data_IF_686020751093
#
_entry.id   IF_686020751093
#
_cell.length_a   1.000
_cell.length_b   1.000
_cell.length_c   1.000
_cell.angle_alpha   90.00
_cell.angle_beta   90.00
_cell.angle_gamma   90.00
#
_symmetry.space_group_name_H-M   'P 1'
#
loop_
_entity.id
_entity.type
_entity.pdbx_description
1 polymer ?
#
# COMPACT_ATOMS: atom_id res chain seq x y z
N UNK A 1 19.17 -10.57 -5.28
CA UNK A 1 20.51 -9.77 -5.55
C UNK A 1 20.25 -8.21 -4.51
N UNK A 2 20.80 -8.22 -3.31
CA UNK A 2 20.49 -7.27 -2.25
C UNK A 2 21.36 -5.91 -2.28
N UNK A 3 21.87 -5.91 -3.45
CA UNK A 3 23.57 -4.98 -3.43
C UNK A 3 22.98 -3.76 -3.19
N UNK A 4 21.64 -3.01 -3.34
CA UNK A 4 21.81 -1.52 -3.14
C UNK A 4 20.91 -1.14 -2.17
N UNK A 5 20.86 -1.76 -0.91
CA UNK A 5 20.25 -1.19 0.04
C UNK A 5 21.23 -1.28 1.61
N UNK A 6 21.45 0.30 2.20
CA UNK A 6 21.85 -0.20 2.96
C UNK A 6 21.44 -0.89 4.53
N UNK A 7 19.65 -0.10 4.38
CA UNK A 7 19.18 -0.52 5.43
C UNK A 7 17.86 -1.20 4.52
N UNK A 8 17.59 -2.28 4.70
CA UNK A 8 16.57 -3.18 4.53
C UNK A 8 14.87 -2.37 4.66
N UNK A 9 15.28 -1.92 6.37
CA UNK A 9 13.41 -1.08 7.06
C UNK A 9 13.37 0.39 6.57
N UNK A 10 14.25 0.77 5.45
CA UNK A 10 14.11 2.31 4.89
C UNK A 10 13.99 2.13 3.31
N UNK A 11 13.58 1.12 2.71
CA UNK A 11 13.16 0.73 1.72
C UNK A 11 11.76 1.61 1.14
N UNK A 12 10.88 2.07 2.50
CA UNK A 12 9.74 2.54 1.87
C UNK A 12 10.37 4.01 1.98
N UNK A 13 10.77 4.36 2.57
CA UNK A 13 11.55 6.10 2.72
C UNK A 13 12.36 6.31 1.25
N UNK A 14 12.54 5.74 1.13
CA UNK A 14 13.55 5.97 -0.42
C UNK A 14 12.59 5.99 -1.46
N UNK A 15 11.64 4.97 -1.49
CA UNK A 15 10.23 4.83 -2.47
C UNK A 15 10.32 5.85 -2.50
N UNK A 16 9.23 6.83 -1.36
CA UNK A 16 8.23 7.46 -0.98
C UNK A 16 9.28 8.84 -1.29
N UNK A 17 10.52 9.21 -1.31
CA UNK A 17 11.42 10.58 -1.73
C UNK A 17 11.45 10.12 -2.93
N UNK A 18 11.88 9.27 -4.04
CA UNK A 18 11.51 9.23 -5.29
C UNK A 18 10.35 9.21 -6.29
N UNK A 19 9.29 8.85 -5.22
CA UNK A 19 8.21 9.34 -6.05
C UNK A 19 7.38 10.89 -6.10
N UNK A 20 7.77 10.90 -4.21
CA UNK A 20 7.55 12.66 -4.31
C UNK A 20 8.25 13.81 -4.90
N UNK A 21 9.87 13.44 -5.56
CA UNK A 21 10.43 14.35 -6.37
C UNK A 21 10.06 14.45 -7.79
N UNK A 22 9.01 13.26 -8.31
CA UNK A 22 8.29 13.24 -9.76
C UNK A 22 7.66 13.80 -9.26
N UNK A 23 6.71 14.25 -8.36
CA UNK A 23 4.97 14.97 -8.17
C UNK A 23 5.25 16.10 -8.50
N UNK A 24 5.98 16.96 -8.29
CA UNK A 24 5.89 18.18 -9.09
C UNK A 24 5.69 18.27 -10.57
N UNK A 25 6.02 17.49 -11.52
CA UNK A 25 5.87 17.15 -12.26
C UNK A 25 4.46 17.03 -12.97
N UNK A 26 4.03 15.95 -12.74
CA UNK A 26 2.73 15.77 -13.04
C UNK A 26 1.39 17.00 -12.34
N UNK A 27 1.53 17.34 -10.91
CA UNK A 27 1.29 18.64 -10.80
C UNK A 27 1.18 19.55 -11.69
N UNK A 28 2.86 19.76 -12.19
CA UNK A 28 2.44 21.14 -13.74
C UNK A 28 1.96 20.78 -14.41
N UNK A 29 2.05 19.53 -14.75
CA UNK A 29 1.13 18.64 -16.23
C UNK A 29 0.03 19.28 -16.22
N UNK A 30 -0.87 18.89 -15.22
CA UNK A 30 -2.55 19.02 -14.67
C UNK A 30 -2.58 20.79 -14.56
N UNK A 31 -1.90 21.44 -14.04
CA UNK A 31 -2.14 22.64 -14.40
C UNK A 31 -2.15 23.64 -15.45
N UNK A 32 -1.08 23.09 -16.23
CA UNK A 32 -1.12 23.89 -17.62
C UNK A 32 -1.77 22.96 -18.35
N UNK A 33 -1.95 21.54 -18.62
CA UNK A 33 -3.52 21.36 -19.53
C UNK A 33 -3.98 20.13 -18.70
N UNK A 34 -5.12 19.98 -18.01
CA UNK A 34 -5.77 19.05 -17.04
C UNK A 34 -5.88 17.89 -18.31
N UNK A 35 -6.32 17.32 -19.59
CA UNK A 35 -6.97 16.62 -20.00
C UNK A 35 -5.19 15.93 -20.11
N UNK A 36 -4.41 16.28 -20.51
CA UNK A 36 -2.69 16.09 -20.48
C UNK A 36 -2.18 15.46 -19.43
N UNK A 37 -2.33 16.00 -18.31
CA UNK A 37 -2.48 15.51 -17.06
C UNK A 37 -2.76 14.37 -16.30
N UNK A 38 -4.34 14.24 -16.44
CA UNK A 38 -5.15 13.35 -16.37
C UNK A 38 -4.74 12.07 -17.20
N UNK A 39 -4.66 12.17 -18.45
CA UNK A 39 -4.11 11.06 -19.50
C UNK A 39 -2.99 10.34 -19.05
N UNK A 40 -2.02 11.37 -18.79
CA UNK A 40 -0.36 11.10 -18.22
C UNK A 40 -0.95 10.53 -17.02
N UNK A 41 -1.05 10.77 -15.89
CA UNK A 41 -1.37 10.02 -14.70
C UNK A 41 -2.26 8.84 -14.84
N UNK A 42 -3.18 8.76 -15.66
CA UNK A 42 -4.12 7.42 -16.21
C UNK A 42 -3.37 6.36 -16.83
N UNK A 43 -2.53 7.22 -17.80
CA UNK A 43 -1.19 6.17 -18.35
C UNK A 43 -0.58 5.66 -17.67
N UNK A 44 0.24 6.21 -16.64
CA UNK A 44 1.64 5.64 -15.98
C UNK A 44 1.11 4.70 -15.03
N UNK A 45 -0.11 5.43 -14.41
CA UNK A 45 -0.83 4.21 -13.23
C UNK A 45 -1.06 2.72 -14.04
N UNK A 46 -1.92 2.70 -15.32
CA UNK A 46 -1.95 1.74 -15.74
C UNK A 46 -0.96 0.76 -16.33
N UNK A 47 0.59 1.29 -16.63
CA UNK A 47 1.74 0.79 -16.76
C UNK A 47 2.52 0.36 -15.85
N UNK A 48 2.14 1.37 -14.65
CA UNK A 48 2.83 0.52 -13.18
C UNK A 48 2.04 -0.87 -13.39
N UNK A 49 0.68 -0.81 -13.36
CA UNK A 49 -0.23 -1.80 -12.95
C UNK A 49 -0.26 -2.99 -13.51
N UNK A 50 0.22 -2.65 -14.85
CA UNK A 50 0.17 -3.95 -15.93
C UNK A 50 1.90 -4.53 -15.61
N UNK A 51 2.79 -3.64 -14.89
CA UNK A 51 4.13 -4.44 -14.89
C UNK A 51 3.67 -5.07 -13.92
N UNK A 52 3.44 -4.51 -12.44
CA UNK A 52 3.13 -5.27 -11.20
C UNK A 52 2.54 -6.59 -11.58
N UNK A 53 1.23 -6.70 -12.27
CA UNK A 53 0.87 -8.29 -12.78
C UNK A 53 0.96 -8.58 -13.66
N UNK A 54 2.17 -8.22 -14.51
CA UNK A 54 3.07 -9.17 -15.40
C UNK A 54 4.17 -9.84 -14.81
N UNK A 55 4.80 -9.07 -14.03
CA UNK A 55 6.08 -9.90 -12.91
C UNK A 55 5.21 -10.71 -11.71
N UNK A 56 4.10 -10.30 -11.24
CA UNK A 56 3.54 -11.22 -10.42
C UNK A 56 3.17 -12.26 -10.63
N UNK A 57 2.42 -12.79 -12.19
CA UNK A 57 1.74 -13.92 -12.66
C UNK A 57 3.37 -14.30 -13.13
N UNK A 58 4.41 -13.93 -13.68
CA UNK A 58 5.22 -14.34 -14.53
C UNK A 58 6.13 -15.11 -13.79
N UNK A 59 6.80 -14.56 -12.29
CA UNK A 59 7.50 -14.68 -11.52
C UNK A 59 7.00 -15.23 -10.26
N UNK A 60 5.77 -15.77 -10.44
CA UNK A 60 5.41 -16.65 -9.22
C UNK A 60 5.32 -15.85 -8.35
N UNK A 61 5.02 -14.49 -7.86
CA UNK A 61 5.02 -13.82 -6.59
C UNK A 61 4.20 -13.49 -6.67
N UNK A 62 4.07 -13.31 -4.56
CA UNK A 62 3.14 -13.78 -3.51
C UNK A 62 3.29 -12.71 -2.43
N UNK A 63 2.56 -11.37 -2.57
CA UNK A 63 2.49 -10.13 -1.63
C UNK A 63 1.48 -10.65 -0.60
N UNK A 64 0.90 -12.04 -0.47
CA UNK A 64 0.53 -12.33 1.04
C UNK A 64 1.24 -13.69 1.91
N UNK A 65 1.71 -13.40 2.78
CA UNK A 65 2.58 -14.41 3.59
C UNK A 65 1.67 -15.43 3.82
N UNK A 66 1.32 -16.52 2.91
CA UNK A 66 0.29 -18.03 3.31
C UNK A 66 1.41 -18.81 4.19
N UNK A 67 1.00 -19.70 4.46
CA UNK A 67 1.78 -20.83 5.08
C UNK A 67 2.21 -21.93 4.34
N UNK A 68 3.60 -22.10 4.49
CA UNK A 68 4.22 -22.68 3.82
C UNK A 68 5.75 -22.09 2.74
N UNK A 69 5.29 -21.26 2.64
CA UNK A 69 5.75 -20.18 1.35
C UNK A 69 6.90 -20.08 1.26
N UNK A 70 7.43 -20.73 0.39
CA UNK A 70 9.36 -20.50 0.27
C UNK A 70 9.93 -19.57 0.49
N UNK A 71 10.94 -18.99 0.97
CA UNK A 71 11.95 -17.78 1.51
C UNK A 71 12.17 -17.36 0.04
N UNK A 72 12.64 -18.57 -0.78
CA UNK A 72 13.24 -18.14 -1.76
C UNK A 72 11.94 -16.86 -3.18
N UNK A 73 10.85 -17.41 -2.90
CA UNK A 73 9.47 -16.29 -3.51
C UNK A 73 9.13 -14.94 -2.63
N UNK A 74 9.65 -15.11 -0.96
CA UNK A 74 9.30 -13.86 -0.42
C UNK A 74 10.38 -12.64 -0.83
N UNK A 75 11.85 -13.23 -0.53
CA UNK A 75 12.33 -12.12 -1.38
C UNK A 75 12.53 -12.02 -3.15
N UNK A 76 12.28 -12.99 -3.39
CA UNK A 76 11.83 -12.68 -5.07
C UNK A 76 10.47 -11.58 -4.97
N UNK A 77 9.96 -11.72 -4.01
CA UNK A 77 8.53 -10.54 -4.20
C UNK A 77 9.05 -9.50 -3.58
N UNK A 78 10.16 -9.52 -2.61
CA UNK A 78 10.82 -8.14 -2.51
C UNK A 78 11.14 -7.53 -3.44
N UNK A 79 12.33 -7.76 -3.81
CA UNK A 79 13.06 -7.47 -5.11
C UNK A 79 12.88 -7.40 -6.75
N UNK A 80 11.44 -8.08 -6.68
CA UNK A 80 11.08 -7.70 -8.22
C UNK A 80 9.83 -7.07 -8.44
N UNK A 81 9.39 -6.62 -7.09
CA UNK A 81 7.80 -6.11 -7.15
C UNK A 81 7.80 -4.95 -5.72
N UNK A 82 8.16 -5.34 -4.32
CA UNK A 82 7.68 -4.78 -3.25
C UNK A 82 8.69 -3.53 -3.06
N UNK A 83 9.80 -3.47 -3.61
CA UNK A 83 10.99 -2.43 -3.25
C UNK A 83 10.53 -1.74 -4.55
N UNK A 84 10.48 -1.68 -5.79
CA UNK A 84 10.29 -1.24 -6.94
C UNK A 84 9.41 0.28 -6.97
N UNK A 85 10.06 1.36 -7.15
CA UNK A 85 9.29 2.48 -6.91
C UNK A 85 8.13 2.28 -8.04
N UNK A 86 8.46 1.65 -9.48
CA UNK A 86 7.82 1.85 -10.88
C UNK A 86 6.31 0.41 -10.28
N UNK A 87 6.22 -0.30 -9.24
CA UNK A 87 5.29 -0.81 -9.23
C UNK A 87 4.43 -0.17 -8.26
N UNK A 88 4.72 0.66 -7.45
CA UNK A 88 4.20 1.68 -5.87
C UNK A 88 3.43 2.66 -6.85
N UNK A 89 3.95 3.36 -7.96
CA UNK A 89 3.80 4.66 -8.42
C UNK A 89 2.30 4.37 -8.73
N UNK A 90 1.64 3.80 -8.81
CA UNK A 90 -0.30 3.57 -9.06
C UNK A 90 -0.49 4.03 -8.00
N UNK A 91 -0.36 3.95 -6.95
CA UNK A 91 -1.13 4.73 -5.68
C UNK A 91 -0.87 6.04 -5.21
N UNK A 92 0.00 6.73 -5.91
CA UNK A 92 0.83 7.45 -5.65
C UNK A 92 -0.04 8.71 -6.44
N UNK A 93 -0.17 8.49 -7.83
CA UNK A 93 -0.97 8.77 -8.70
C UNK A 93 -2.37 9.25 -8.47
N UNK A 94 -2.56 8.21 -7.93
CA UNK A 94 -4.22 8.31 -6.86
C UNK A 94 -4.45 9.27 -5.47
N UNK A 95 -3.11 9.48 -5.27
CA UNK A 95 -3.23 10.53 -4.28
C UNK A 95 -2.93 11.81 -4.67
N UNK A 96 -2.41 12.00 -6.10
CA UNK A 96 -2.03 13.53 -6.86
C UNK A 96 -3.62 13.87 -7.58
N UNK A 97 -4.42 13.10 -7.67
CA UNK A 97 -5.50 12.70 -8.26
C UNK A 97 -6.47 13.56 -6.67
N UNK A 98 -6.79 13.17 -5.97
CA UNK A 98 -7.39 13.18 -4.91
C UNK A 98 -6.87 14.53 -4.55
N UNK A 99 -5.57 15.19 -4.63
CA UNK A 99 -5.54 16.23 -3.84
C UNK A 99 -5.92 17.30 -5.29
N UNK A 100 -5.48 17.07 -6.37
CA UNK A 100 -6.33 17.96 -7.16
C UNK A 100 -7.85 18.06 -7.32
N UNK A 101 -8.69 16.83 -7.01
CA UNK A 101 -10.11 16.78 -6.54
C UNK A 101 -10.59 18.21 -5.98
N UNK A 102 -9.91 17.84 -4.51
CA UNK A 102 -10.00 18.50 -2.79
C UNK A 102 -9.52 20.01 -3.77
N UNK A 103 -9.13 20.08 -4.39
CA UNK A 103 -8.35 21.96 -4.79
C UNK A 103 -10.14 22.62 -5.14
N UNK A 104 -10.88 21.70 -5.96
CA UNK A 104 -12.04 21.83 -6.67
C UNK A 104 -13.02 22.06 -5.95
N UNK A 105 -14.32 23.08 -5.91
CA UNK A 105 -15.24 23.58 -5.05
C UNK A 105 -15.94 22.03 -4.94
N UNK A 106 -16.55 21.66 -3.74
CA UNK A 106 -17.64 20.19 -3.35
C UNK A 106 -18.19 20.41 -4.33
N UNK A 107 -18.40 18.95 -4.76
CA UNK A 107 -20.07 18.54 -5.71
C UNK A 107 -21.30 18.72 -4.52
N UNK A 108 -21.57 18.76 -5.14
CA UNK A 108 -23.21 19.00 -4.36
C UNK A 108 -23.95 17.44 -4.65
N UNK A 109 -23.66 16.63 -3.49
CA UNK A 109 -24.68 15.52 -3.36
C UNK A 109 -26.34 15.17 -2.95
N UNK A 110 -26.90 14.54 -3.25
CA UNK A 110 -27.84 14.46 -2.20
C UNK A 110 -27.93 13.08 -1.43
N UNK A 111 -28.61 13.69 -0.22
CA UNK A 111 -27.66 12.70 1.11
C UNK A 111 -28.26 10.99 0.26
N UNK A 112 -28.98 10.51 -0.04
CA UNK A 112 -29.02 8.84 -0.38
C UNK A 112 -28.03 8.57 -1.31
N UNK A 113 -27.44 9.57 -2.16
CA UNK A 113 -26.73 8.96 -3.02
C UNK A 113 -25.31 9.40 -1.87
N UNK A 114 -25.03 10.10 -1.14
CA UNK A 114 -24.24 10.31 -0.27
C UNK A 114 -23.80 8.99 0.64
N UNK A 115 -24.88 8.32 1.20
CA UNK A 115 -25.12 7.42 2.02
C UNK A 115 -24.70 5.92 1.10
N UNK A 116 -25.26 6.01 -0.37
CA UNK A 116 -24.74 4.60 -1.11
C UNK A 116 -23.23 4.93 -1.31
N UNK A 117 -22.69 5.72 -1.56
CA UNK A 117 -21.52 5.49 -1.93
C UNK A 117 -20.33 5.84 -0.68
N UNK A 118 -20.59 5.67 0.55
CA UNK A 118 -20.23 5.48 1.92
C UNK A 118 -20.66 4.22 2.03
N UNK A 119 -22.31 3.40 2.16
CA UNK A 119 -21.96 1.85 2.14
C UNK A 119 -20.87 1.18 0.83
N UNK A 120 -20.88 1.65 -0.32
CA UNK A 120 -19.91 1.07 -1.35
C UNK A 120 -18.52 1.14 -0.82
N UNK A 121 -18.10 1.78 -0.09
CA UNK A 121 -16.82 2.27 0.20
C UNK A 121 -16.65 1.78 1.09
N UNK A 122 -17.05 1.78 2.33
CA UNK A 122 -16.80 0.78 3.69
C UNK A 122 -16.92 -0.58 3.02
N UNK A 123 -17.73 -1.12 1.90
CA UNK A 123 -17.94 -2.63 1.98
C UNK A 123 -16.75 -3.04 0.86
N UNK A 124 -16.35 -2.03 0.24
CA UNK A 124 -14.83 -2.22 -1.08
C UNK A 124 -13.84 -2.20 -0.01
N UNK A 125 -13.74 -1.47 1.01
CA UNK A 125 -12.51 -1.03 1.82
C UNK A 125 -12.60 -2.46 2.76
N UNK A 126 -13.72 -3.46 3.15
CA UNK A 126 -13.91 -4.39 3.97
C UNK A 126 -12.97 -5.66 3.23
N UNK A 127 -13.84 -5.61 1.97
CA UNK A 127 -13.42 -6.61 1.31
C UNK A 127 -12.03 -6.65 0.51
N UNK A 128 -11.18 -5.37 0.68
CA UNK A 128 -9.88 -5.47 0.26
C UNK A 128 -9.00 -6.07 1.36
N UNK A 129 -9.64 -5.66 2.85
CA UNK A 129 -8.64 -5.91 4.21
C UNK A 129 -9.04 -7.84 4.16
N UNK A 130 -10.56 -8.07 4.23
CA UNK A 130 -10.71 -9.55 4.77
C UNK A 130 -10.68 -10.09 3.84
N UNK A 131 -10.47 -9.47 2.37
CA UNK A 131 -10.41 -10.67 0.69
C UNK A 131 -9.85 -11.39 0.97
N UNK A 132 -7.96 -11.49 1.59
CA UNK A 132 -7.01 -12.81 1.04
C UNK A 132 -7.16 -13.34 2.58
N UNK A 133 -7.86 -13.34 3.61
CA UNK A 133 -8.22 -13.89 4.65
C UNK A 133 -8.09 -15.23 4.18
N UNK A 134 -9.09 -15.87 3.10
CA UNK A 134 -8.47 -17.31 2.54
C UNK A 134 -6.98 -17.85 2.37
N UNK A 135 -6.21 -17.08 1.69
CA UNK A 135 -5.11 -17.00 1.40
C UNK A 135 -3.99 -17.58 2.86
N UNK A 136 -4.51 -16.91 3.86
CA UNK A 136 -3.71 -17.37 5.11
C UNK A 136 -4.30 -18.60 5.96
N UNK A 137 -5.02 -19.30 5.43
CA UNK A 137 -5.12 -20.71 6.18
C UNK A 137 -4.17 -21.71 5.81
N UNK A 138 -4.45 -22.79 6.33
CA UNK A 138 -3.60 -23.79 6.68
C UNK A 138 -4.30 -24.55 5.95
N UNK A 139 -3.92 -25.29 4.20
CA UNK A 139 -3.61 -26.23 3.22
C UNK A 139 -4.44 -25.01 2.13
N UNK A 140 -3.80 -23.76 2.09
CA UNK A 140 -4.00 -22.80 1.22
C UNK A 140 -2.69 -23.74 -0.22
N UNK A 141 -3.32 -23.18 -1.28
CA UNK A 141 -2.62 -24.05 -2.40
C UNK A 141 -2.40 -22.35 -2.84
N UNK A 142 -1.27 -22.22 -3.31
CA UNK A 142 -0.63 -20.69 -4.47
C UNK A 142 -1.24 -21.03 -5.54
N UNK A 143 -2.25 -19.77 -5.98
CA UNK A 143 -2.82 -19.93 -7.20
C UNK A 143 -1.81 -18.64 -7.99
N UNK A 144 -1.25 -18.60 -9.12
CA UNK A 144 -0.70 -17.38 -9.48
C UNK A 144 -1.69 -15.68 -10.37
N UNK A 145 -2.59 -16.38 -10.90
CA UNK A 145 -3.43 -15.70 -10.86
C UNK A 145 -4.30 -14.57 -9.85
N UNK A 146 -4.27 -15.43 -8.86
CA UNK A 146 -5.30 -15.13 -7.61
C UNK A 146 -4.06 -13.78 -6.96
N UNK A 147 -2.76 -14.09 -7.41
CA UNK A 147 -1.98 -13.44 -6.91
C UNK A 147 -1.59 -11.96 -7.25
N UNK A 148 -1.62 -12.55 -8.64
CA UNK A 148 -1.73 -11.37 -9.47
C UNK A 148 -2.64 -10.12 -9.43
N UNK A 149 -3.45 -10.78 -9.78
CA UNK A 149 -4.73 -9.57 -9.49
C UNK A 149 -5.03 -9.47 -7.92
N UNK A 150 -4.73 -9.88 -6.82
CA UNK A 150 -4.77 -9.22 -5.38
C UNK A 150 -3.40 -8.12 -5.98
N UNK A 151 -2.31 -8.66 -6.30
CA UNK A 151 -1.35 -7.60 -6.15
C UNK A 151 -1.62 -6.19 -7.30
N UNK A 152 -2.94 -6.21 -8.33
CA UNK A 152 -2.53 -5.55 -9.00
C UNK A 152 -4.22 -4.49 -8.44
N UNK A 153 -5.21 -5.12 -8.03
CA UNK A 153 -6.34 -3.82 -7.48
C UNK A 153 -5.92 -3.93 -6.44
N UNK A 154 -5.82 -4.27 -5.70
CA UNK A 154 -5.29 -3.77 -3.54
C UNK A 154 -5.21 -2.56 -3.93
N UNK A 155 -3.68 -2.15 -4.14
CA UNK A 155 -3.80 -0.47 -3.80
C UNK A 155 -4.98 0.39 -4.27
N UNK A 156 -5.93 -0.01 -5.38
CA UNK A 156 -6.74 0.94 -5.80
C UNK A 156 -7.78 0.89 -4.96
N UNK A 157 -8.57 -0.44 -4.81
CA UNK A 157 -9.33 -0.72 -3.95
C UNK A 157 -9.28 -0.34 -2.23
N UNK A 158 -7.91 -0.53 -1.82
CA UNK A 158 -7.83 0.26 -0.84
C UNK A 158 -7.48 1.55 -0.87
N UNK A 159 -6.87 2.04 -1.62
CA UNK A 159 -6.21 3.58 -2.00
C UNK A 159 -7.77 4.52 -2.06
N UNK A 160 -8.97 3.94 -3.10
CA UNK A 160 -9.54 4.61 -3.34
C UNK A 160 -10.78 4.67 -2.08
N UNK A 161 -10.57 3.64 -1.05
CA UNK A 161 -11.78 3.62 -0.24
C UNK A 161 -10.85 4.52 0.78
N UNK A 162 -9.92 4.72 1.28
CA UNK A 162 -9.14 5.88 1.96
C UNK A 162 -9.31 7.41 1.43
N UNK A 163 -8.97 7.12 -0.17
CA UNK A 163 -9.35 8.58 -0.53
C UNK A 163 -10.68 9.18 -0.55
N UNK A 164 -11.69 8.49 -0.75
CA UNK A 164 -13.49 8.83 -0.30
C UNK A 164 -13.43 9.35 0.61
N UNK A 165 -12.59 8.60 2.08
CA UNK A 165 -12.76 8.95 3.32
C UNK A 165 -12.12 10.29 3.69
N UNK A 166 -10.72 10.86 3.32
CA UNK A 166 -10.36 11.85 3.17
C UNK A 166 -11.39 12.92 2.61
N UNK A 167 -12.14 12.78 0.80
CA UNK A 167 -12.59 13.91 0.38
C UNK A 167 -14.21 14.00 1.04
N UNK A 168 -14.58 12.94 1.56
CA UNK A 168 -16.21 13.08 2.25
C UNK A 168 -15.63 14.15 2.91
N UNK A 169 -14.61 13.71 4.29
CA UNK A 169 -14.26 14.75 5.40
C UNK A 169 -14.05 16.12 5.39
N UNK A 170 -13.15 16.08 4.40
CA UNK A 170 -12.85 17.46 3.98
C UNK A 170 -13.69 18.61 2.84
N UNK A 171 -14.66 17.86 2.64
CA UNK A 171 -15.48 18.54 1.87
C UNK A 171 -17.17 18.27 2.47
N UNK A 172 -17.07 18.63 3.78
CA UNK A 172 -18.33 18.61 4.76
C UNK A 172 -19.14 17.17 4.96
N UNK A 173 -18.82 16.03 3.85
CA UNK A 173 -19.67 14.55 3.97
C UNK A 173 -19.40 13.86 4.66
N UNK A 174 -18.72 13.89 5.88
CA UNK A 174 -18.13 12.59 6.36
C UNK A 174 -18.67 11.76 7.75
N UNK A 175 -20.40 12.20 6.71
CA UNK A 175 -21.36 11.41 8.08
C UNK A 175 -20.90 11.15 9.57
N UNK A 176 -21.19 10.17 10.30
CA UNK A 176 -20.99 9.62 11.56
C UNK A 176 -19.49 9.73 11.95
N UNK A 177 -18.82 9.31 10.54
CA UNK A 177 -17.80 9.40 10.79
C UNK A 177 -16.48 10.43 11.04
N UNK A 178 -16.40 11.44 10.16
CA UNK A 178 -15.92 12.63 10.17
C UNK A 178 -15.53 13.24 11.78
N UNK A 179 -16.32 13.06 12.70
CA UNK A 179 -15.96 14.03 14.04
C UNK A 179 -14.87 12.88 14.30
N UNK A 180 -14.82 11.77 14.45
CA UNK A 180 -14.07 10.72 15.00
C UNK A 180 -12.65 10.76 13.73
N UNK A 181 -12.64 10.66 12.61
CA UNK A 181 -11.46 10.91 12.06
C UNK A 181 -10.42 11.96 12.25
N UNK A 182 -11.53 13.55 12.51
CA UNK A 182 -11.13 14.84 13.37
C UNK A 182 -10.30 14.74 13.92
N UNK A 183 -10.44 13.91 15.07
CA UNK A 183 -10.18 13.82 16.39
C UNK A 183 -8.83 13.91 16.34
N UNK A 184 -8.24 15.56 17.78
CA UNK A 184 -7.18 15.84 17.48
C UNK A 184 -6.17 14.59 18.44
N UNK A 185 -6.29 14.12 18.62
CA UNK A 185 -5.55 12.96 19.47
C UNK A 185 -4.97 11.88 18.58
N UNK A 186 -5.39 12.09 17.46
CA UNK A 186 -4.87 11.44 16.26
C UNK A 186 -3.64 11.40 15.78
N UNK A 187 -3.14 12.78 15.89
CA UNK A 187 -1.81 13.53 15.85
C UNK A 187 -1.04 12.96 16.55
N UNK A 188 -1.01 12.47 17.79
CA UNK A 188 -0.16 11.76 18.52
C UNK A 188 0.41 10.28 17.62
N UNK A 189 -1.03 9.65 17.53
CA UNK A 189 -0.98 8.35 16.78
C UNK A 189 0.10 8.33 16.00
N UNK A 190 -0.14 9.71 14.58
CA UNK A 190 0.64 9.72 13.66
C UNK A 190 1.99 10.18 13.58
N UNK A 191 2.64 10.34 14.59
CA UNK A 191 3.91 11.19 15.41
C UNK A 191 4.60 9.44 15.51
N UNK A 192 3.94 8.77 16.30
CA UNK A 192 4.73 7.98 16.50
C UNK A 192 4.57 6.53 15.82
N UNK A 193 3.78 6.65 14.65
CA UNK A 193 3.48 5.63 13.85
C UNK A 193 4.94 5.20 12.83
N UNK A 194 5.33 6.27 12.97
CA UNK A 194 6.83 6.31 11.45
C UNK A 194 7.92 5.78 12.54
N UNK A 195 7.97 6.12 13.91
CA UNK A 195 8.89 5.75 14.92
C UNK A 195 8.79 3.98 15.29
N UNK A 196 7.68 4.08 14.91
CA UNK A 196 7.04 1.82 15.10
C UNK A 196 7.63 1.74 13.86
N UNK A 197 7.08 2.79 12.80
CA UNK A 197 7.45 1.57 11.14
C UNK A 197 9.36 1.44 11.55
N UNK A 198 10.30 2.38 11.94
CA UNK A 198 11.85 2.06 11.76
C UNK A 198 12.19 1.20 12.83
N UNK A 199 11.46 0.88 14.12
CA UNK A 199 11.91 -0.19 15.16
C UNK A 199 11.37 -1.54 14.69
N UNK A 200 10.15 -1.71 13.91
CA UNK A 200 9.60 -2.98 14.42
C UNK A 200 10.33 -4.14 13.29
N UNK A 201 11.34 -3.72 12.21
CA UNK A 201 12.21 -4.78 11.55
C UNK A 201 13.25 -5.48 12.00
N UNK A 202 14.16 -4.32 13.13
CA UNK A 202 14.90 -4.67 14.02
C UNK A 202 14.82 -5.17 15.06
N UNK A 203 13.62 -4.99 15.65
CA UNK A 203 13.21 -5.84 16.95
C UNK A 203 12.72 -7.21 16.55
N UNK A 204 12.07 -7.46 15.19
CA UNK A 204 11.47 -8.55 14.54
C UNK A 204 12.98 -9.35 14.14
N UNK A 205 14.03 -8.80 13.61
CA UNK A 205 15.37 -10.00 13.50
C UNK A 205 16.45 -9.87 14.58
N UNK A 206 16.19 -8.82 15.84
CA UNK A 206 16.59 -8.99 16.86
C UNK A 206 15.87 -10.73 17.75
N UNK A 207 14.61 -10.94 17.70
CA UNK A 207 13.76 -11.80 18.10
C UNK A 207 14.15 -12.81 17.29
N UNK A 208 13.97 -13.14 16.12
CA UNK A 208 14.70 -14.13 15.35
C UNK A 208 15.82 -14.98 15.71
N UNK A 209 16.62 -13.30 15.81
CA UNK A 209 18.28 -14.05 15.58
C UNK A 209 18.65 -14.85 17.28
N UNK A 210 18.20 -13.80 18.67
CA UNK A 210 17.88 -14.56 19.55
C UNK A 210 17.66 -15.79 19.71
N UNK A 211 16.51 -16.51 19.23
CA UNK A 211 15.82 -17.77 19.31
C UNK A 211 16.56 -18.81 18.45
N UNK A 212 17.14 -18.57 17.33
CA UNK A 212 18.30 -19.46 16.28
C UNK A 212 19.78 -19.64 17.09
N UNK A 213 20.23 -19.01 18.27
CA UNK A 213 20.90 -19.08 18.69
C UNK A 213 20.66 -20.02 20.02
N UNK A 214 21.56 -21.09 20.75
CA UNK A 214 21.97 -21.79 21.67
C UNK A 214 22.06 -21.04 22.74
N UNK A 215 21.27 -20.81 23.65
CA UNK A 215 21.96 -19.55 24.59
C UNK A 215 22.78 -20.50 25.66
N UNK A 216 22.70 -21.63 25.74
CA UNK A 216 23.86 -21.88 26.31
C UNK A 216 24.92 -23.83 25.68
N UNK A 217 26.00 -23.46 24.94
CA UNK A 217 26.56 -24.89 24.39
C UNK A 217 27.01 -25.54 25.72
N UNK A 218 26.23 -26.44 25.68
CA UNK A 218 26.56 -28.02 26.59
C UNK A 218 27.52 -28.56 26.15
N UNK A 219 29.14 -28.38 26.05
CA UNK A 219 29.99 -29.37 25.75
C UNK A 219 29.65 -31.04 26.62
N UNK A 220 29.27 -31.64 25.51
CA UNK A 220 29.46 -33.21 25.86
C UNK A 220 30.65 -33.71 25.65
N UNK A 221 31.58 -33.34 26.47
CA UNK A 221 33.16 -34.11 26.74
C UNK A 221 32.39 -34.66 28.64
N UNK A 222 31.82 -35.21 29.17
CA UNK A 222 32.62 -36.42 29.84
C UNK A 222 31.88 -37.89 29.44
#
# INVERSE_FOLDING_TARGET
>A
MLVFQCLTHTHQVGIDMQLFLVSPVFIYALWRNQRLGLWLIGGLSAISSILRFYYTFSYQLSHVVHFGIPISRMFNTADLSYILPTHRASIYFLGVLLAWLLRRPPKTFSRKKLHLVWGLMYTVGLITWFGPSFMCVKGYQYHSLESALYSTFYPYTWGIAIAWIIYSTECGFGSCFGPLLTWKYFQIFTKISYGVYLIQFPVFFYNVGSTRHAGEFHSHLV
#
